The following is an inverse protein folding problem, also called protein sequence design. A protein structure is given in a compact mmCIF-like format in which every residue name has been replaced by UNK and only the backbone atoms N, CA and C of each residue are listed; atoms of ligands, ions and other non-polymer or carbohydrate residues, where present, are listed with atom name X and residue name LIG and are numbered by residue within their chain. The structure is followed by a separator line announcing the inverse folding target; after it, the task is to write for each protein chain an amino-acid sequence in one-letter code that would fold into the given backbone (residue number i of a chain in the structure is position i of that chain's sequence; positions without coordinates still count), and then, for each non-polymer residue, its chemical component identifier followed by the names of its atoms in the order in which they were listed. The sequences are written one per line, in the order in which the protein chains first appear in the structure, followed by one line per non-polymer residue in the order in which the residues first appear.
data_IF_308990345797
#
_entry.id   IF_308990345797
#
_cell.length_a   1.000
_cell.length_b   1.000
_cell.length_c   1.000
_cell.angle_alpha   90.00
_cell.angle_beta   90.00
_cell.angle_gamma   90.00
#
_symmetry.space_group_name_H-M   'P 1'
#
loop_
_entity.id
_entity.type
_entity.pdbx_description
1 polymer ?
#
# COMPACT_ATOMS: atom_id res chain seq x y z
N UNK A 1 12.86 22.53 11.34
CA UNK A 1 11.71 21.42 10.83
C UNK A 1 12.36 20.48 10.05
N UNK A 2 13.29 19.41 10.11
CA UNK A 2 14.28 18.92 9.53
C UNK A 2 14.18 17.96 7.87
N UNK A 3 13.00 17.59 8.10
CA UNK A 3 12.66 16.96 6.87
C UNK A 3 11.66 16.43 5.84
N UNK A 4 10.67 17.95 6.31
CA UNK A 4 9.43 18.26 5.46
C UNK A 4 8.82 17.14 5.35
N UNK A 5 7.66 16.83 3.46
CA UNK A 5 6.80 15.83 4.16
C UNK A 5 7.85 13.89 3.05
N UNK A 6 8.79 14.39 3.40
CA UNK A 6 9.69 13.14 2.77
C UNK A 6 9.41 11.74 3.49
N UNK A 7 9.34 11.80 5.18
CA UNK A 7 9.04 11.07 5.82
C UNK A 7 7.08 10.27 5.20
N UNK A 8 6.24 10.93 5.33
CA UNK A 8 5.12 10.94 4.24
C UNK A 8 5.61 10.00 2.85
N UNK A 9 6.01 10.38 2.23
CA UNK A 9 6.44 9.59 0.99
C UNK A 9 7.29 8.37 1.37
N UNK A 10 8.08 7.93 2.22
CA UNK A 10 8.62 7.45 2.49
C UNK A 10 7.80 6.02 3.33
N UNK A 11 6.69 6.24 3.81
CA UNK A 11 5.64 5.93 4.72
C UNK A 11 4.95 5.20 3.59
N UNK A 12 4.41 6.11 3.01
CA UNK A 12 3.42 5.79 1.44
C UNK A 12 4.18 4.63 1.01
N UNK A 13 5.48 4.89 0.18
CA UNK A 13 6.20 3.51 -0.11
C UNK A 13 6.31 2.31 0.77
N UNK A 14 6.96 1.99 1.80
CA UNK A 14 6.80 1.29 2.42
C UNK A 14 5.71 0.33 2.75
N UNK A 15 4.48 1.10 3.43
CA UNK A 15 3.36 0.43 3.73
C UNK A 15 2.30 0.60 3.15
N UNK A 16 2.67 0.83 1.59
CA UNK A 16 1.22 0.83 0.51
C UNK A 16 1.77 0.46 -0.71
N UNK A 17 2.74 0.86 -1.18
CA UNK A 17 3.36 1.18 -2.90
C UNK A 17 4.07 -0.70 -3.06
N UNK A 18 5.25 -0.75 -2.05
CA UNK A 18 5.86 -1.69 -1.52
C UNK A 18 4.84 -3.30 -1.69
N UNK A 19 3.95 -3.41 -0.85
CA UNK A 19 3.29 -4.30 -0.56
C UNK A 19 2.22 -4.92 -1.48
N UNK A 20 1.67 -3.46 -1.92
CA UNK A 20 0.67 -3.63 -3.37
C UNK A 20 1.67 -4.34 -4.63
N UNK A 21 2.88 -3.77 -4.57
CA UNK A 21 3.71 -4.77 -6.11
C UNK A 21 3.83 -5.90 -5.78
N UNK A 22 3.76 -6.49 -4.79
CA UNK A 22 3.98 -7.64 -4.94
C UNK A 22 2.45 -8.38 -4.87
N UNK A 23 1.31 -7.83 -4.44
CA UNK A 23 0.64 -8.57 -4.60
C UNK A 23 -0.05 -8.53 -6.24
N UNK A 24 0.56 -7.44 -6.87
CA UNK A 24 0.34 -7.40 -8.71
C UNK A 24 0.93 -8.70 -8.90
N UNK A 25 2.38 -9.03 -9.05
CA UNK A 25 2.99 -9.58 -9.13
C UNK A 25 2.63 -10.92 -9.16
N UNK A 26 1.87 -10.98 -7.90
CA UNK A 26 1.38 -12.54 -7.63
C UNK A 26 0.05 -12.78 -8.31
N UNK A 27 -0.42 -11.86 -8.94
CA UNK A 27 -1.65 -11.52 -10.36
C UNK A 27 -2.87 -11.76 -9.33
N UNK A 28 -2.68 -11.12 -8.15
CA UNK A 28 -4.12 -10.83 -6.93
C UNK A 28 -4.77 -9.96 -7.54
N UNK A 29 -3.91 -8.66 -8.08
CA UNK A 29 -4.34 -7.01 -8.69
C UNK A 29 -3.88 -7.10 -9.82
N UNK A 30 -5.08 -6.85 -11.10
CA UNK A 30 -4.45 -6.08 -12.25
C UNK A 30 -5.05 -5.06 -12.45
N UNK A 31 -4.35 -4.42 -13.77
CA UNK A 31 -4.89 -2.71 -14.54
C UNK A 31 -6.59 -3.03 -14.12
N UNK A 32 -6.80 -1.45 -13.84
CA UNK A 32 -8.45 -1.64 -13.69
C UNK A 32 -9.11 -1.44 -12.66
N UNK A 33 -8.42 -2.54 -11.85
CA UNK A 33 -9.16 -2.59 -9.97
C UNK A 33 -8.80 -1.72 -9.20
N UNK A 34 -10.13 -1.36 -8.94
CA UNK A 34 -10.42 -0.57 -7.74
C UNK A 34 -10.10 -1.68 -6.45
N UNK A 35 -9.16 -0.81 -5.83
CA UNK A 35 -8.95 -1.37 -4.54
C UNK A 35 -8.55 -0.98 -3.39
N UNK A 36 -9.66 -1.17 -2.30
CA UNK A 36 -9.96 -0.57 -1.34
C UNK A 36 -8.56 -1.48 -0.36
N UNK A 37 -7.92 -0.35 0.90
CA UNK A 37 -6.78 -0.41 1.51
C UNK A 37 -7.28 -0.05 2.73
N UNK A 38 -7.87 -1.24 3.70
CA UNK A 38 -7.72 -0.88 5.35
C UNK A 38 -6.99 -1.21 6.05
N UNK A 39 -6.90 -0.47 7.28
CA UNK A 39 -6.04 -0.92 8.29
C UNK A 39 -6.42 -2.38 8.92
N UNK A 40 -5.73 -2.76 8.98
CA UNK A 40 -5.73 -4.33 9.53
C UNK A 40 -5.16 -4.62 10.95
N UNK A 41 -5.07 -5.28 11.79
CA UNK A 41 -4.92 -5.77 12.86
C UNK A 41 -3.64 -5.20 13.37
N UNK A 42 -3.12 -4.64 14.73
CA UNK A 42 -2.01 -4.27 14.56
C UNK A 42 -1.48 -2.82 13.40
N UNK A 43 -0.39 -3.17 12.99
CA UNK A 43 0.41 -2.27 12.22
C UNK A 43 0.07 -2.36 10.92
N UNK A 44 -0.83 -3.37 10.46
CA UNK A 44 -0.72 -3.99 9.10
C UNK A 44 -1.15 -3.47 8.12
N UNK A 45 -1.81 -3.18 7.04
CA UNK A 45 -2.71 -2.93 5.73
C UNK A 45 -3.23 -4.26 5.04
N UNK A 46 -4.48 -3.92 4.93
CA UNK A 46 -5.23 -5.31 4.55
C UNK A 46 -5.92 -4.65 2.52
N UNK A 47 -5.34 -5.31 1.77
CA UNK A 47 -5.60 -5.13 0.67
C UNK A 47 -7.33 -5.90 0.01
N UNK A 48 -8.18 -5.18 -0.83
CA UNK A 48 -9.23 -5.85 -1.02
C UNK A 48 -10.12 -5.30 -2.49
N UNK A 49 -9.93 -6.00 -3.46
CA UNK A 49 -10.66 -5.68 -4.68
C UNK A 49 -12.64 -5.57 -4.26
N UNK A 50 -12.42 -4.47 -4.71
CA UNK A 50 -13.80 -3.75 -4.96
C UNK A 50 -14.66 -4.37 -6.31
#
# INVERSE_FOLDING_TARGET
PSFGARPLKRAIQRYIEDPLALEILEGNFSEGDHILVDRGMGNNLVFRKQ
#
